data_IF_722234147820
#
_entry.id   IF_722234147820
#
_cell.length_a   1.000
_cell.length_b   1.000
_cell.length_c   1.000
_cell.angle_alpha   90.00
_cell.angle_beta   90.00
_cell.angle_gamma   90.00
#
_symmetry.space_group_name_H-M   'P 1'
#
loop_
_entity.id
_entity.type
_entity.pdbx_description
1 polymer ?
#
# COMPACT_ATOMS: atom_id res chain seq x y z
N UNK A 1 20.68 -39.28 1.76
CA UNK A 1 19.80 -38.30 0.70
C UNK A 1 19.62 -37.06 1.73
N UNK A 2 20.42 -36.31 1.93
CA UNK A 2 20.18 -35.07 2.77
C UNK A 2 19.88 -34.08 1.65
N UNK A 3 18.68 -33.45 2.33
CA UNK A 3 18.43 -32.04 1.78
C UNK A 3 18.93 -30.84 2.39
N UNK A 4 19.79 -30.30 1.50
CA UNK A 4 20.36 -28.92 1.84
C UNK A 4 19.27 -28.27 1.75
N UNK A 5 19.30 -27.47 2.89
CA UNK A 5 17.75 -26.27 3.52
C UNK A 5 19.02 -25.03 2.83
N UNK A 6 18.88 -24.66 1.62
CA UNK A 6 19.19 -23.50 1.30
C UNK A 6 18.99 -22.56 2.07
N UNK A 7 20.46 -21.50 2.95
CA UNK A 7 19.91 -20.30 3.56
C UNK A 7 19.61 -19.41 2.76
N UNK A 8 18.03 -18.90 2.89
CA UNK A 8 17.86 -18.11 2.26
C UNK A 8 18.47 -16.82 2.09
N UNK A 9 18.68 -16.06 0.96
CA UNK A 9 19.30 -14.95 0.87
C UNK A 9 18.97 -13.85 1.85
N UNK A 10 19.37 -12.61 2.61
CA UNK A 10 19.42 -11.62 3.10
C UNK A 10 17.88 -10.66 1.89
N UNK A 11 17.91 -10.41 0.85
CA UNK A 11 17.45 -10.02 0.02
C UNK A 11 15.96 -11.15 -0.04
N UNK A 12 15.83 -12.05 -0.36
CA UNK A 12 14.48 -12.48 -0.24
C UNK A 12 14.39 -12.98 1.00
N UNK A 13 14.46 -13.13 2.12
CA UNK A 13 13.93 -12.92 3.45
C UNK A 13 13.41 -11.34 3.25
N UNK A 14 14.16 -10.57 3.20
CA UNK A 14 13.26 -9.13 3.18
C UNK A 14 12.23 -8.85 2.37
N UNK A 15 12.31 -9.78 1.06
CA UNK A 15 10.93 -9.34 0.30
C UNK A 15 10.00 -10.57 1.17
N UNK A 16 9.94 -11.35 1.49
CA UNK A 16 9.05 -12.07 1.89
C UNK A 16 8.77 -11.40 3.09
N UNK A 17 9.46 -10.64 4.34
CA UNK A 17 8.66 -9.99 5.36
C UNK A 17 8.36 -8.53 4.98
N UNK A 18 8.23 -8.30 3.41
CA UNK A 18 7.80 -6.98 2.71
C UNK A 18 6.04 -7.89 2.39
N UNK A 19 6.37 -8.58 2.26
CA UNK A 19 5.11 -9.47 1.31
C UNK A 19 4.25 -9.82 2.76
N UNK A 20 4.38 -9.93 4.21
CA UNK A 20 3.85 -10.44 4.99
C UNK A 20 3.58 -9.03 5.88
N UNK A 21 3.81 -7.10 5.38
CA UNK A 21 3.07 -6.71 6.05
C UNK A 21 1.65 -6.42 5.52
N UNK A 22 1.18 -5.83 6.79
CA UNK A 22 -0.52 -5.14 6.28
C UNK A 22 -0.43 -4.20 7.12
N UNK A 23 -1.82 -3.26 5.88
CA UNK A 23 -1.75 -1.82 6.39
C UNK A 23 -3.26 -2.35 6.88
N UNK A 24 -3.68 -1.32 7.90
CA UNK A 24 -5.19 -1.49 8.33
C UNK A 24 -5.41 0.17 8.63
N UNK A 25 -6.58 0.27 8.17
CA UNK A 25 -7.54 1.80 8.00
C UNK A 25 -8.92 1.50 8.70
N UNK A 26 -8.57 2.58 9.35
CA UNK A 26 -10.40 2.74 10.43
C UNK A 26 -10.10 4.58 10.19
N UNK A 27 -11.75 4.78 10.82
CA UNK A 27 -11.66 6.29 11.08
C UNK A 27 -11.54 6.18 12.77
N UNK A 28 -10.94 7.13 13.09
CA UNK A 28 -10.53 8.06 14.56
C UNK A 28 -11.62 8.87 14.66
N UNK A 29 -12.71 9.00 15.50
CA UNK A 29 -13.55 10.56 15.36
C UNK A 29 -13.83 11.49 14.02
N UNK A 30 -13.83 10.48 12.80
CA UNK A 30 -14.15 10.73 11.34
C UNK A 30 -12.91 10.88 10.46
N UNK A 31 -11.55 11.02 11.48
CA UNK A 31 -10.49 11.34 10.72
C UNK A 31 -9.62 9.83 10.41
N UNK A 32 -9.23 9.86 9.15
CA UNK A 32 -8.72 8.50 8.31
C UNK A 32 -7.04 8.54 9.02
N UNK A 33 -7.20 7.44 9.54
CA UNK A 33 -5.75 6.38 10.37
C UNK A 33 -5.55 5.10 9.74
N UNK A 34 -4.44 5.17 9.61
CA UNK A 34 -3.74 3.63 8.73
C UNK A 34 -2.72 3.42 9.65
N UNK A 35 -2.52 2.30 9.82
CA UNK A 35 -1.63 1.29 10.78
C UNK A 35 -0.82 0.28 9.67
N UNK A 36 0.41 0.20 9.87
CA UNK A 36 1.40 -0.70 9.50
C UNK A 36 1.62 -1.95 10.32
N UNK A 37 0.79 -2.99 10.21
CA UNK A 37 1.60 -4.35 11.03
C UNK A 37 3.08 -5.03 9.96
N UNK A 38 3.28 -5.81 11.42
CA UNK A 38 3.72 -5.94 12.42
C UNK A 38 4.01 -4.74 13.68
N UNK A 39 4.53 -3.78 13.34
CA UNK A 39 5.00 -3.10 14.22
C UNK A 39 4.25 -1.94 14.59
N UNK A 40 2.53 -1.65 14.09
CA UNK A 40 2.01 -0.64 14.43
C UNK A 40 2.05 0.73 14.56
N UNK A 41 2.92 0.78 13.30
CA UNK A 41 3.76 2.40 12.60
C UNK A 41 2.44 2.81 12.28
N UNK A 42 2.17 4.35 12.51
CA UNK A 42 0.54 5.34 11.89
C UNK A 42 1.86 5.61 10.53
N UNK A 43 1.16 5.51 9.24
CA UNK A 43 1.34 5.77 8.23
C UNK A 43 1.26 7.46 8.30
N UNK A 44 1.57 8.07 8.07
CA UNK A 44 1.76 9.97 7.84
C UNK A 44 1.81 10.13 6.40
N UNK A 45 1.15 11.53 6.24
CA UNK A 45 0.75 11.94 4.53
C UNK A 45 2.29 12.94 4.68
N UNK A 46 3.34 13.29 5.84
CA UNK A 46 4.37 13.58 5.09
C UNK A 46 5.86 13.38 4.28
N UNK A 47 5.54 12.49 3.90
CA UNK A 47 6.69 11.90 2.55
C UNK A 47 5.86 12.06 1.63
N UNK A 48 4.60 11.20 1.31
CA UNK A 48 3.58 11.60 0.22
C UNK A 48 3.65 13.04 -0.25
N UNK A 49 3.40 14.13 1.25
CA UNK A 49 3.18 15.37 0.29
C UNK A 49 4.49 15.86 -0.14
N UNK A 50 5.67 15.31 0.19
CA UNK A 50 7.04 15.97 -0.65
C UNK A 50 7.05 15.52 -2.44
N UNK A 51 6.46 14.47 -2.23
CA UNK A 51 6.57 13.71 -3.62
C UNK A 51 5.12 14.02 -4.61
N UNK A 52 4.07 14.38 -4.20
CA UNK A 52 2.68 14.96 -4.60
C UNK A 52 1.87 15.79 -3.51
N UNK A 53 1.78 16.76 -3.75
CA UNK A 53 0.65 17.47 -2.85
C UNK A 53 -0.58 17.03 -3.07
N UNK A 54 -1.75 16.23 -2.80
CA UNK A 54 -3.10 16.44 -3.08
C UNK A 54 -3.76 16.49 -2.23
N UNK A 55 -3.39 15.95 -1.00
CA UNK A 55 -4.10 16.71 0.10
C UNK A 55 -3.20 16.66 1.36
N UNK A 56 -3.44 17.82 1.80
CA UNK A 56 -2.49 18.41 3.06
C UNK A 56 -3.46 18.00 4.03
N UNK A 57 -4.77 17.71 4.13
CA UNK A 57 -5.69 17.84 5.14
C UNK A 57 -5.54 16.03 5.71
N UNK A 58 -4.65 15.16 4.55
CA UNK A 58 -4.82 13.74 5.07
C UNK A 58 -5.47 12.79 4.42
N UNK A 59 -5.56 12.15 4.64
CA UNK A 59 -5.45 10.49 3.78
C UNK A 59 -7.30 10.42 3.70
N UNK A 60 -7.70 9.88 2.81
CA UNK A 60 -8.95 9.56 2.63
C UNK A 60 -9.27 8.02 1.54
N UNK A 61 -10.34 7.81 1.59
CA UNK A 61 -10.64 6.26 0.80
C UNK A 61 -12.01 5.91 0.24
N UNK A 62 -12.34 4.93 -0.80
CA UNK A 62 -13.63 5.17 -0.91
C UNK A 62 -14.39 5.57 -1.47
N UNK A 63 -13.76 6.59 -2.42
CA UNK A 63 -14.06 7.38 -3.58
C UNK A 63 -13.10 7.90 -4.41
N UNK A 64 -13.20 8.76 -5.60
CA UNK A 64 -11.90 8.71 -6.67
C UNK A 64 -10.79 9.79 -6.53
N UNK A 65 -11.19 10.74 -5.37
CA UNK A 65 -10.48 12.01 -4.97
C UNK A 65 -9.28 12.50 -4.49
N UNK A 66 -9.09 13.60 -4.73
CA UNK A 66 -7.60 14.05 -4.03
C UNK A 66 -6.96 13.41 -2.48
N UNK A 67 -7.50 12.92 -1.48
CA UNK A 67 -7.01 12.11 0.18
C UNK A 67 -7.32 10.82 -0.54
N UNK A 68 -8.05 10.01 -1.57
CA UNK A 68 -7.43 8.84 -1.94
C UNK A 68 -6.15 8.37 -3.05
N UNK A 69 -6.14 9.15 -3.36
CA UNK A 69 -4.63 10.05 -3.86
C UNK A 69 -3.76 9.94 -3.28
N UNK A 70 -3.68 10.76 -2.42
CA UNK A 70 -2.48 11.16 -0.86
C UNK A 70 -2.52 10.07 -0.85
N UNK A 71 -3.34 9.11 0.14
CA UNK A 71 -3.21 7.87 0.35
C UNK A 71 -2.92 6.64 -0.32
N UNK A 72 -3.42 6.35 -1.65
CA UNK A 72 -2.36 5.65 -2.73
C UNK A 72 -0.52 5.51 -2.70
N UNK A 73 -0.56 6.82 -2.89
CA UNK A 73 0.57 7.37 -2.92
C UNK A 73 1.47 6.71 -1.31
N UNK A 74 1.23 7.21 -0.40
CA UNK A 74 1.57 7.23 0.69
C UNK A 74 1.90 5.52 0.99
N UNK A 75 1.30 4.62 0.77
CA UNK A 75 1.39 3.33 0.61
C UNK A 75 2.00 2.30 -0.02
N UNK A 76 1.91 3.26 -1.55
CA UNK A 76 3.39 2.54 -2.55
C UNK A 76 4.39 3.04 -2.01
N UNK A 77 4.68 4.45 -1.76
CA UNK A 77 5.84 5.00 -1.45
C UNK A 77 6.32 3.74 0.39
N UNK A 78 5.52 3.45 1.09
CA UNK A 78 5.81 2.61 2.15
C UNK A 78 6.33 1.39 1.90
N UNK A 79 5.75 1.10 0.85
CA UNK A 79 5.81 -0.61 0.37
C UNK A 79 6.84 -0.59 -0.23
N UNK A 80 7.51 0.32 -1.40
CA UNK A 80 8.39 -0.46 -2.07
C UNK A 80 9.36 0.44 -2.07
N UNK A 81 9.64 1.71 -0.60
CA UNK A 81 10.08 2.63 -0.76
C UNK A 81 10.87 3.22 -2.30
N UNK A 82 10.37 3.20 -3.33
CA UNK A 82 10.61 3.22 -4.35
C UNK A 82 9.65 4.55 -4.96
N UNK A 83 10.16 6.04 -5.27
CA UNK A 83 9.34 7.78 -5.68
C UNK A 83 8.92 7.24 -6.93
N UNK A 84 10.07 7.37 -7.96
CA UNK A 84 9.25 6.80 -9.26
C UNK A 84 8.02 5.86 -9.44
N UNK A 85 8.23 4.57 -8.72
CA UNK A 85 7.55 3.74 -9.27
C UNK A 85 6.09 4.17 -8.77
N UNK A 86 6.01 4.44 -7.43
CA UNK A 86 4.86 4.95 -6.56
C UNK A 86 4.45 6.49 -7.32
N UNK A 87 4.88 6.78 -7.77
CA UNK A 87 4.47 8.25 -8.93
C UNK A 87 3.80 7.14 -10.07
N UNK A 88 4.00 6.59 -10.87
CA UNK A 88 4.01 6.06 -11.55
C UNK A 88 2.58 5.53 -11.35
N UNK A 89 2.28 4.48 -10.87
CA UNK A 89 1.15 3.54 -10.16
C UNK A 89 0.48 3.90 -9.43
N UNK A 90 0.53 4.86 -8.73
CA UNK A 90 -0.42 5.74 -7.50
C UNK A 90 -1.68 6.21 -7.95
N UNK A 91 -2.39 6.94 -9.30
CA UNK A 91 -3.65 6.32 -9.75
C UNK A 91 -4.39 5.46 -10.25
N UNK A 92 -3.61 4.61 -10.47
CA UNK A 92 -4.46 3.25 -10.65
C UNK A 92 -4.79 2.69 -9.44
N UNK A 93 -3.35 2.72 -8.65
CA UNK A 93 -3.75 2.39 -7.65
C UNK A 93 -4.69 2.36 -6.87
N UNK A 94 -5.21 3.96 -6.90
CA UNK A 94 -6.04 4.75 -6.04
C UNK A 94 -7.58 4.51 -6.57
N UNK A 95 -7.50 4.23 -7.89
CA UNK A 95 -8.73 3.62 -8.81
C UNK A 95 -9.24 2.30 -8.50
N UNK A 96 -8.99 1.18 -8.42
CA UNK A 96 -8.71 0.33 -8.26
C UNK A 96 -8.87 -0.50 -6.64
N UNK A 97 -8.09 -0.31 -6.29
CA UNK A 97 -7.62 -0.08 -4.55
C UNK A 97 -8.29 0.75 -3.60
N UNK A 98 -7.66 1.89 -3.60
CA UNK A 98 -8.08 3.24 -2.39
C UNK A 98 -9.60 3.22 -2.64
N UNK A 99 -10.25 3.58 -3.68
CA UNK A 99 -11.49 3.94 -3.78
C UNK A 99 -12.65 2.96 -3.78
N UNK A 100 -11.97 1.88 -3.56
CA UNK A 100 -12.73 0.40 -3.04
C UNK A 100 -12.90 0.48 -2.08
N UNK A 101 -11.69 0.95 -1.25
CA UNK A 101 -11.48 0.12 0.39
C UNK A 101 -12.70 0.58 1.04
N UNK A 102 -13.30 -0.22 1.78
CA UNK A 102 -14.78 0.10 2.71
C UNK A 102 -14.26 -0.55 4.34
N UNK A 103 -14.80 -0.07 5.35
CA UNK A 103 -14.31 -0.36 6.80
C UNK A 103 -15.59 -1.59 6.85
N UNK A 104 -16.27 -2.33 5.81
CA UNK A 104 -17.35 -3.25 5.78
C UNK A 104 -16.23 -4.42 6.81
N UNK A 105 -15.40 -4.67 7.39
CA UNK A 105 -14.84 -5.49 8.06
C UNK A 105 -15.05 -5.26 9.59
N UNK A 106 -14.67 -6.31 10.50
CA UNK A 106 -15.25 -6.62 12.12
C UNK A 106 -14.28 -5.38 12.77
N UNK A 107 -15.14 -4.58 13.18
CA UNK A 107 -14.59 -3.00 13.99
C UNK A 107 -14.04 -2.01 12.92
N UNK A 108 -15.16 -2.03 12.03
CA UNK A 108 -14.66 -0.88 11.33
C UNK A 108 -13.57 -0.87 10.19
N UNK A 109 -13.00 -1.31 10.15
CA UNK A 109 -11.66 -1.47 9.45
C UNK A 109 -11.45 -2.16 8.24
N UNK A 110 -10.77 -1.52 7.20
CA UNK A 110 -10.24 -2.25 6.28
C UNK A 110 -9.03 -2.96 6.39
N UNK A 111 -8.54 -3.94 5.06
CA UNK A 111 -7.20 -4.67 5.66
C UNK A 111 -6.44 -4.51 3.94
N UNK A 112 -5.29 -4.27 3.78
CA UNK A 112 -4.85 -4.13 2.76
C UNK A 112 -3.17 -5.07 2.90
N UNK A 113 -2.62 -6.02 2.75
CA UNK A 113 -1.62 -6.83 2.37
C UNK A 113 -0.76 -6.27 1.37
N UNK A 114 0.58 -6.71 1.51
CA UNK A 114 2.06 -6.13 0.59
C UNK A 114 1.73 -7.38 -0.56
N UNK A 115 1.00 -8.45 -0.41
CA UNK A 115 0.92 -9.38 -1.61
C UNK A 115 -0.24 -8.54 -2.16
N UNK A 116 -1.47 -8.24 -1.91
CA UNK A 116 -2.56 -7.30 -2.80
C UNK A 116 -1.58 -5.97 -3.36
N UNK A 117 -0.93 -5.77 -2.78
CA UNK A 117 -0.30 -4.12 -3.55
C UNK A 117 0.39 -5.05 -4.20
N UNK A 118 1.22 -5.77 -4.50
CA UNK A 118 2.10 -6.21 -5.03
C UNK A 118 1.20 -7.30 -6.38
N UNK A 119 0.01 -7.66 -6.35
CA UNK A 119 -0.57 -8.35 -7.41
C UNK A 119 -1.67 -7.11 -8.33
N UNK A 120 -1.49 -5.90 -7.74
CA UNK A 120 -2.06 -4.62 -8.73
C UNK A 120 -0.94 -4.26 -9.47
N UNK A 121 -0.13 -4.10 -8.67
CA UNK A 121 1.17 -3.10 -9.90
C UNK A 121 1.89 -4.10 -10.16
N UNK A 122 1.59 -5.27 -9.99
CA UNK A 122 2.65 -6.62 -11.16
C UNK A 122 1.38 -7.08 -12.13
N UNK A 123 0.30 -6.53 -11.87
CA UNK A 123 -0.17 -6.91 -13.12
C UNK A 123 -0.43 -5.93 -14.26
N UNK A 124 -0.21 -5.12 -14.11
CA UNK A 124 0.50 -4.16 -15.20
C UNK A 124 1.78 -4.08 -16.10
N UNK A 125 2.51 -4.99 -15.35
CA UNK A 125 3.94 -5.34 -15.88
C UNK A 125 3.69 -6.72 -16.88
N UNK A 126 2.43 -7.49 -16.77
CA UNK A 126 2.30 -8.39 -17.65
C UNK A 126 1.58 -8.36 -18.51
N UNK A 127 -0.02 -7.21 -18.54
CA UNK A 127 -0.42 -6.98 -19.59
C UNK A 127 -0.06 -5.47 -20.51
N UNK A 128 1.51 -5.24 -20.52
CA UNK A 128 2.11 -4.74 -21.49
C UNK A 128 3.06 -5.06 -22.16
N UNK A 129 2.80 -6.79 -21.75
CA UNK A 129 3.44 -7.80 -22.59
C UNK A 129 2.28 -8.36 -23.22
N UNK A 130 1.23 -8.01 -23.77
CA UNK A 130 0.31 -8.94 -24.65
C UNK A 130 0.58 -7.70 -25.93
N UNK A 131 0.52 -9.21 -27.31
CA UNK A 131 0.68 -9.14 -28.32
C UNK A 131 -0.13 -7.69 -28.94
#
# INVERSE_FOLDING_TARGET
MSRIIDPQSPEQRRQRTDRDVVYIGYRQRGRAVVEKLPNHEQLTPHRSLKVANHSPIGFEWGYGGSGPAQLALALLLNYTDDEEFALTHYTQFKNEVVSQLECAGPNDRWRLTGGEIEAVVGAEADELIAP
#
